data_IF_612799806289
#
_entry.id   IF_612799806289
#
_cell.length_a   1.000
_cell.length_b   1.000
_cell.length_c   1.000
_cell.angle_alpha   90.00
_cell.angle_beta   90.00
_cell.angle_gamma   90.00
#
_symmetry.space_group_name_H-M   'P 1'
#
loop_
_entity.id
_entity.type
_entity.pdbx_description
1 polymer ?
#
# COMPACT_ATOMS: atom_id res chain seq x y z
N UNK A 1 6.65 3.80 -8.71
CA UNK A 1 5.72 3.43 -8.61
C UNK A 1 4.30 4.73 -7.62
N UNK A 2 3.12 3.88 -8.41
CA UNK A 2 2.30 4.83 -8.27
C UNK A 2 0.85 4.16 -7.94
N UNK A 3 -0.30 4.80 -7.06
CA UNK A 3 -1.31 4.11 -6.48
C UNK A 3 -2.87 4.61 -7.45
N UNK A 4 -3.24 3.39 -8.14
CA UNK A 4 -3.62 3.15 -9.24
C UNK A 4 -5.18 2.19 -9.16
N UNK A 5 -6.35 2.71 -9.91
CA UNK A 5 -7.28 1.38 -9.67
C UNK A 5 -7.82 1.48 -11.34
N UNK A 6 -8.30 0.71 -11.46
CA UNK A 6 -8.75 -0.28 -13.09
C UNK A 6 -10.58 0.60 -13.24
N UNK A 7 -11.08 0.21 -12.45
CA UNK A 7 -12.06 1.09 -12.69
C UNK A 7 -12.41 1.61 -11.41
N UNK A 8 -13.50 2.25 -11.64
CA UNK A 8 -14.31 3.73 -10.39
C UNK A 8 -14.45 3.01 -9.02
N UNK A 9 -14.95 1.54 -8.86
CA UNK A 9 -15.51 0.90 -7.92
C UNK A 9 -14.25 -0.03 -7.42
N UNK A 10 -13.19 -0.18 -8.05
CA UNK A 10 -12.36 -0.60 -7.09
C UNK A 10 -11.02 -0.11 -6.72
N UNK A 11 -10.69 -1.15 -5.31
CA UNK A 11 -9.70 -0.51 -4.61
C UNK A 11 -8.64 0.09 -5.14
N UNK A 12 -7.75 1.21 -4.60
CA UNK A 12 -6.85 1.45 -4.98
C UNK A 12 -5.91 0.58 -4.49
N UNK A 13 -4.65 0.37 -5.83
CA UNK A 13 -3.52 -1.03 -6.04
C UNK A 13 -2.29 0.28 -5.81
N UNK A 14 -1.44 -0.33 -4.98
CA UNK A 14 -0.01 -0.13 -5.29
C UNK A 14 0.52 -0.59 -6.52
N UNK A 15 1.00 -0.25 -7.85
CA UNK A 15 1.55 -0.13 -8.92
C UNK A 15 2.82 0.47 -9.19
N UNK A 16 3.67 -0.59 -9.88
CA UNK A 16 4.90 -0.46 -10.78
C UNK A 16 5.32 -0.44 -11.98
N UNK A 17 6.30 0.50 -12.65
CA UNK A 17 6.32 0.79 -13.72
C UNK A 17 8.30 1.06 -13.84
N UNK A 18 8.92 0.72 -14.98
CA UNK A 18 9.89 1.03 -14.94
C UNK A 18 9.72 2.54 -15.44
N UNK A 19 11.10 3.62 -15.82
CA UNK A 19 11.69 4.73 -15.04
C UNK A 19 10.81 5.20 -17.29
N UNK A 20 11.88 3.52 -18.61
CA UNK A 20 11.12 3.91 -19.73
C UNK A 20 10.02 3.58 -20.07
N UNK A 21 9.07 3.43 -19.04
CA UNK A 21 7.87 3.36 -19.25
C UNK A 21 7.19 1.67 -19.45
N UNK A 22 8.39 0.76 -19.24
CA UNK A 22 8.58 -0.45 -19.52
C UNK A 22 8.18 -1.17 -18.76
N UNK A 23 7.50 -2.47 -18.03
CA UNK A 23 7.19 -3.21 -16.83
C UNK A 23 6.28 -3.21 -15.47
N UNK A 24 5.06 -2.60 -16.40
CA UNK A 24 3.91 -2.15 -15.41
C UNK A 24 3.77 -3.56 -14.93
N UNK A 25 3.40 -3.40 -13.58
CA UNK A 25 3.24 -4.82 -12.89
C UNK A 25 2.28 -3.99 -11.50
N UNK A 26 1.06 -4.83 -11.27
CA UNK A 26 0.42 -4.52 -9.94
C UNK A 26 0.98 -5.50 -8.65
N UNK A 27 1.70 -4.80 -7.66
CA UNK A 27 1.97 -5.27 -6.62
C UNK A 27 1.36 -5.56 -5.54
N UNK A 28 0.01 -5.15 -5.54
CA UNK A 28 -0.77 -5.19 -4.16
C UNK A 28 -2.63 -5.78 -5.25
N UNK A 29 -3.05 -6.65 -4.25
CA UNK A 29 -4.33 -7.26 -4.46
C UNK A 29 -5.23 -7.41 -3.65
N UNK A 30 -6.49 -7.97 -3.72
CA UNK A 30 -7.50 -7.98 -2.49
C UNK A 30 -8.54 -6.48 -2.24
N UNK A 31 -9.42 -6.75 -1.74
CA UNK A 31 -10.81 -6.24 -1.70
C UNK A 31 -10.14 -4.95 -0.69
N UNK A 32 -8.87 -4.44 -0.56
CA UNK A 32 -8.46 -3.36 0.43
C UNK A 32 -7.51 -2.24 -0.68
N UNK A 33 -7.72 -0.75 0.15
CA UNK A 33 -7.41 0.28 -0.50
C UNK A 33 -5.47 0.71 0.02
N UNK A 34 -4.96 0.36 -0.92
CA UNK A 34 -3.66 0.54 -0.55
C UNK A 34 -2.93 2.08 -1.76
N UNK A 35 -2.55 3.20 -0.15
CA UNK A 35 -2.54 4.35 -0.81
C UNK A 35 -0.72 4.84 0.14
N UNK A 36 -0.99 6.12 -0.65
CA UNK A 36 -0.14 7.07 0.22
C UNK A 36 1.58 6.61 0.44
N UNK A 37 1.90 6.12 -1.10
CA UNK A 37 3.44 5.29 -0.76
C UNK A 37 4.80 5.84 -0.68
N UNK A 38 5.68 5.77 -0.50
CA UNK A 38 6.63 6.46 0.02
C UNK A 38 8.25 5.52 -0.10
N UNK A 39 9.01 5.22 -1.44
CA UNK A 39 10.17 5.17 -1.29
C UNK A 39 11.23 5.13 -0.56
N UNK A 40 12.33 4.18 -0.29
CA UNK A 40 13.65 4.46 0.52
C UNK A 40 14.72 4.63 -0.89
N UNK A 41 15.55 4.73 0.23
CA UNK A 41 17.03 5.08 -1.38
C UNK A 41 17.59 3.57 -1.53
N UNK A 42 17.62 2.48 -0.60
CA UNK A 42 17.71 1.07 -0.66
C UNK A 42 16.85 0.36 -1.44
N UNK A 43 15.65 0.79 -2.33
CA UNK A 43 14.88 0.50 -2.99
C UNK A 43 13.11 -0.45 -2.29
N UNK A 44 13.49 -0.37 -0.85
CA UNK A 44 12.45 -0.50 -0.05
C UNK A 44 11.55 0.66 -0.12
N UNK A 45 10.15 -0.23 0.31
CA UNK A 45 9.16 1.33 0.02
C UNK A 45 8.05 0.62 1.38
N UNK A 46 7.31 1.60 2.23
CA UNK A 46 6.45 1.63 2.91
C UNK A 46 4.82 2.37 2.09
N UNK A 47 3.75 1.80 2.51
CA UNK A 47 2.25 2.41 2.26
C UNK A 47 1.36 2.22 3.32
N UNK A 48 0.08 2.95 3.00
CA UNK A 48 -1.13 2.79 3.66
C UNK A 48 -1.98 1.98 3.00
N UNK A 49 -2.79 0.62 4.72
CA UNK A 49 -3.28 0.11 3.46
C UNK A 49 -4.69 -0.33 4.63
N UNK A 50 -5.94 0.05 4.02
CA UNK A 50 -6.73 -0.89 5.10
C UNK A 50 -7.47 -2.28 5.12
N UNK A 51 -6.30 -3.15 5.22
CA UNK A 51 -6.25 -4.51 5.43
C UNK A 51 -6.17 -4.67 7.15
N UNK A 52 -5.68 -4.13 7.32
CA UNK A 52 -5.97 -4.37 9.09
C UNK A 52 -6.87 -3.35 9.55
N UNK A 53 -7.45 -3.88 10.21
CA UNK A 53 -8.83 -3.26 11.02
C UNK A 53 -8.27 -2.58 11.86
N UNK A 54 -8.27 -1.21 11.92
CA UNK A 54 -7.64 -0.48 12.95
C UNK A 54 -7.96 0.82 13.43
N UNK A 55 -8.35 0.88 14.71
CA UNK A 55 -9.46 2.28 15.23
C UNK A 55 -8.82 3.43 15.72
N UNK A 56 -8.52 4.71 14.98
CA UNK A 56 -8.22 5.63 15.56
C UNK A 56 -8.91 6.09 16.40
N UNK A 57 -8.27 6.14 17.97
CA UNK A 57 -9.20 6.71 18.98
C UNK A 57 -9.94 8.21 18.97
N UNK A 58 -8.90 8.72 18.22
CA UNK A 58 -9.57 10.65 17.80
C UNK A 58 -10.22 10.53 17.00
N UNK A 59 -10.50 9.44 15.73
CA UNK A 59 -11.33 9.35 14.36
C UNK A 59 -12.00 8.45 14.54
N UNK A 60 -13.65 8.70 14.57
CA UNK A 60 -14.90 7.87 14.49
C UNK A 60 -14.39 6.76 12.59
N UNK A 61 -13.37 6.93 12.27
CA UNK A 61 -13.07 5.90 10.83
C UNK A 61 -12.43 5.20 11.24
N UNK A 62 -12.11 3.92 10.55
CA UNK A 62 -10.99 3.09 10.65
C UNK A 62 -9.72 3.69 9.31
N UNK A 63 -8.28 3.75 10.55
CA UNK A 63 -7.30 4.00 10.11
C UNK A 63 -6.67 3.06 9.56
N UNK A 64 -5.97 3.45 8.41
CA UNK A 64 -5.15 2.44 7.51
C UNK A 64 -4.19 2.13 8.76
N UNK A 65 -3.38 1.18 8.27
CA UNK A 65 -1.96 0.05 8.76
C UNK A 65 -0.63 0.75 8.14
N UNK A 66 -0.20 0.39 8.74
CA UNK A 66 0.84 0.81 7.39
C UNK A 66 1.68 -0.96 7.26
N UNK A 67 2.44 -0.86 5.89
CA UNK A 67 3.06 -2.06 5.64
C UNK A 67 4.56 -1.27 5.12
N UNK A 68 5.62 -2.51 5.14
CA UNK A 68 6.61 -2.00 4.35
C UNK A 68 6.80 -3.58 3.72
N UNK A 69 7.73 -3.01 2.41
CA UNK A 69 7.92 -4.11 1.54
C UNK A 69 9.60 -3.81 1.22
N UNK A 70 10.03 -5.31 1.57
CA UNK A 70 11.14 -4.75 0.74
C UNK A 70 11.91 -4.71 -0.81
N UNK A 71 13.05 -4.62 -1.14
CA UNK A 71 13.41 -3.82 -2.14
C UNK A 71 13.40 -4.85 -3.56
N UNK A 72 13.25 -6.13 -3.08
CA UNK A 72 12.87 -7.27 -4.16
C UNK A 72 11.40 -7.59 -4.44
N UNK A 73 10.42 -6.87 -3.78
CA UNK A 73 9.20 -6.69 -3.35
C UNK A 73 8.83 -8.30 -2.64
N UNK A 74 9.52 -8.37 -2.02
CA UNK A 74 9.16 -9.72 -1.26
C UNK A 74 8.52 -9.31 0.47
N UNK A 75 8.51 -10.15 1.37
CA UNK A 75 8.49 -9.89 2.58
C UNK A 75 7.53 -8.22 2.58
N UNK A 76 6.24 -8.65 2.41
CA UNK A 76 5.24 -7.55 2.42
C UNK A 76 4.40 -8.11 3.98
N UNK A 77 4.68 -7.12 4.55
CA UNK A 77 4.13 -6.71 6.29
C UNK A 77 3.51 -5.49 7.12
N UNK A 78 2.68 -5.76 7.88
CA UNK A 78 2.56 -4.75 8.85
C UNK A 78 3.71 -4.32 9.57
N UNK A 79 3.56 -3.01 9.77
CA UNK A 79 4.90 -2.63 10.78
C UNK A 79 3.87 -1.81 12.08
N UNK A 80 2.63 -1.27 12.06
CA UNK A 80 2.23 -0.45 12.62
C UNK A 80 0.61 -0.48 12.05
N UNK A 81 -0.06 -1.17 13.42
CA UNK A 81 -1.89 -0.36 13.46
C UNK A 81 -2.43 -0.14 14.67
N UNK A 82 -3.22 0.19 15.00
CA UNK A 82 -4.11 0.68 16.47
C UNK A 82 -4.66 -0.30 16.58
N UNK A 83 -4.59 -1.13 17.97
CA UNK A 83 -5.10 -2.21 18.36
C UNK A 83 -6.60 -1.68 19.12
N UNK A 84 -7.08 -2.57 19.07
CA UNK A 84 -8.47 -2.21 19.96
C UNK A 84 -8.71 -2.22 20.93
#
# INVERSE_FOLDING_TARGET
>A
MFSYKEKNNDPFHVWEINVDGTGLRQITRGPYHDCNLIYYPDGRFVFCSSRVESCSLCQDFLAPALYIVNADRSNMRCIDYALH
#
